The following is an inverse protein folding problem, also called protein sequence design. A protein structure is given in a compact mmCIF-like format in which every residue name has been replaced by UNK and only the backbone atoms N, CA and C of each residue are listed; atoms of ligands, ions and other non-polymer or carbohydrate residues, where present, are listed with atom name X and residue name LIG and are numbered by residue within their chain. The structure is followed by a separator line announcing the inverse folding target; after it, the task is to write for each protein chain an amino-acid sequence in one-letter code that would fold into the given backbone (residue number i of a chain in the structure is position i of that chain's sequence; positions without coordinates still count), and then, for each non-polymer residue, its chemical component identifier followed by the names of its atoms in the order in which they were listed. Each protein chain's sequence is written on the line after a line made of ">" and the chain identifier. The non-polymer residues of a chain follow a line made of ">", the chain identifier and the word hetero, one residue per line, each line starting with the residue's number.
data_IF_286332552206
#
_entry.id   IF_286332552206
#
_cell.length_a   1.000
_cell.length_b   1.000
_cell.length_c   1.000
_cell.angle_alpha   90.00
_cell.angle_beta   90.00
_cell.angle_gamma   90.00
#
_symmetry.space_group_name_H-M   'P 1'
#
loop_
_entity.id
_entity.type
_entity.pdbx_description
1 polymer ?
#
# COMPACT_ATOMS: atom_id res chain seq x y z
N UNK A 1 1.21 9.33 -9.02
CA UNK A 1 1.38 7.96 -9.51
C UNK A 1 2.88 7.86 -11.11
N UNK A 2 3.30 6.96 -11.05
CA UNK A 2 4.23 6.75 -12.17
C UNK A 2 4.13 7.10 -13.72
N UNK A 3 2.89 7.29 -14.45
CA UNK A 3 2.90 7.79 -15.35
C UNK A 3 2.93 7.12 -16.42
N UNK A 4 3.19 5.81 -16.13
CA UNK A 4 3.36 4.34 -16.81
C UNK A 4 1.65 3.62 -17.42
N UNK A 5 1.69 3.12 -18.24
CA UNK A 5 0.67 1.90 -18.81
C UNK A 5 1.48 0.44 -19.05
N UNK A 6 2.12 0.24 -17.97
CA UNK A 6 2.50 -1.46 -17.87
C UNK A 6 1.57 -2.32 -17.48
N UNK A 7 1.94 -3.44 -18.18
CA UNK A 7 0.72 -4.77 -17.86
C UNK A 7 0.84 -5.19 -16.46
N UNK A 8 0.36 -6.33 -16.60
CA UNK A 8 0.40 -7.31 -14.95
C UNK A 8 0.16 -8.60 -15.36
N UNK A 9 1.32 -9.30 -15.33
CA UNK A 9 1.32 -11.13 -14.99
C UNK A 9 1.00 -11.54 -13.72
N UNK A 10 0.31 -12.51 -13.85
CA UNK A 10 -0.34 -13.27 -12.32
C UNK A 10 0.14 -14.62 -12.44
N UNK A 11 0.66 -15.06 -11.13
CA UNK A 11 0.99 -16.77 -11.42
C UNK A 11 -0.07 -17.00 -9.60
N UNK A 12 -0.21 -18.42 -9.75
CA UNK A 12 -0.90 -18.82 -8.42
C UNK A 12 0.27 -18.49 -7.65
N UNK A 13 -0.18 -18.13 -6.11
CA UNK A 13 0.18 -18.23 -4.95
C UNK A 13 0.75 -19.60 -4.25
N UNK A 14 1.99 -19.72 -4.38
CA UNK A 14 3.03 -21.05 -4.11
C UNK A 14 2.45 -21.53 -2.19
N UNK A 15 1.84 -20.55 -1.45
CA UNK A 15 1.84 -21.02 -0.15
C UNK A 15 -0.39 -21.11 0.26
N UNK A 16 0.39 -22.23 0.97
CA UNK A 16 -1.30 -22.82 1.50
C UNK A 16 -1.75 -21.77 2.43
N UNK A 17 -3.04 -21.01 2.20
CA UNK A 17 -3.94 -20.60 3.71
C UNK A 17 -3.61 -18.79 3.23
N UNK A 18 -3.14 -18.32 2.07
CA UNK A 18 -3.39 -17.12 1.82
C UNK A 18 -4.69 -16.68 2.07
N UNK A 19 -4.64 -15.77 2.44
CA UNK A 19 -5.83 -14.53 2.76
C UNK A 19 -6.08 -13.72 1.74
N UNK A 20 -6.90 -13.83 0.69
CA UNK A 20 -7.48 -13.10 -0.56
C UNK A 20 -8.61 -11.35 0.03
N UNK A 21 -9.06 -11.77 1.60
CA UNK A 21 -9.65 -10.45 2.15
C UNK A 21 -9.30 -10.18 3.32
N UNK A 22 -8.17 -9.01 3.43
CA UNK A 22 -8.23 -8.08 4.65
C UNK A 22 -9.07 -7.08 4.40
N UNK A 23 -9.37 -6.74 5.67
CA UNK A 23 -10.43 -5.37 5.95
C UNK A 23 -9.95 -5.30 7.12
N UNK A 24 -9.47 -4.14 7.84
CA UNK A 24 -9.59 -4.49 9.46
C UNK A 24 -10.67 -3.13 9.97
N UNK A 25 -11.33 -4.02 10.65
CA UNK A 25 -12.36 -3.32 12.10
C UNK A 25 -11.66 -2.28 12.95
N UNK A 26 -11.90 -0.92 12.76
CA UNK A 26 -11.30 -0.06 13.44
C UNK A 26 -12.44 0.66 14.38
N UNK A 27 -13.21 0.04 14.12
CA UNK A 27 -14.05 0.81 15.38
C UNK A 27 -13.70 0.59 17.30
N UNK A 28 -13.08 -0.21 17.40
CA UNK A 28 -12.19 -0.09 19.00
C UNK A 28 -11.10 0.97 18.87
N UNK A 29 -10.12 1.22 17.77
CA UNK A 29 -8.99 2.51 17.57
C UNK A 29 -10.11 3.45 17.60
N UNK A 30 -10.75 4.23 16.55
CA UNK A 30 -11.71 5.09 16.62
C UNK A 30 -12.57 5.34 18.33
N UNK A 31 -12.97 4.53 18.97
CA UNK A 31 -13.53 4.44 20.04
C UNK A 31 -12.55 5.01 21.35
N UNK A 32 -11.73 4.18 21.19
CA UNK A 32 -10.35 4.28 22.75
C UNK A 32 -9.28 5.16 22.65
N UNK A 33 -9.34 5.55 21.58
CA UNK A 33 -8.13 5.98 20.78
C UNK A 33 -8.26 7.91 20.03
N UNK A 34 -9.42 7.62 19.42
CA UNK A 34 -9.89 8.87 18.27
C UNK A 34 -8.85 8.50 17.14
N UNK A 35 -8.19 7.01 17.06
CA UNK A 35 -8.08 7.03 15.33
C UNK A 35 -8.89 7.43 14.58
N UNK A 36 -8.13 8.18 13.54
CA UNK A 36 -8.74 8.29 12.39
C UNK A 36 -8.13 8.54 11.02
N UNK A 37 -8.24 7.64 9.75
CA UNK A 37 -7.50 7.51 8.89
C UNK A 37 -7.17 8.74 8.21
N UNK A 38 -6.18 9.11 8.46
CA UNK A 38 -6.09 10.58 7.14
C UNK A 38 -5.57 10.52 5.77
N UNK A 39 -5.14 9.60 5.37
CA UNK A 39 -4.91 8.65 3.88
C UNK A 39 -5.41 7.67 3.04
N UNK A 40 -6.09 8.26 2.22
CA UNK A 40 -6.76 7.21 1.23
C UNK A 40 -5.60 5.95 0.61
N UNK A 41 -6.00 5.14 -0.24
CA UNK A 41 -5.28 4.31 -1.07
C UNK A 41 -4.44 5.29 -2.02
N UNK A 42 -4.98 6.24 -2.79
CA UNK A 42 -4.82 6.91 -3.57
C UNK A 42 -4.20 8.14 -3.55
N UNK A 43 -4.42 8.99 -2.40
CA UNK A 43 -3.72 9.63 -1.42
C UNK A 43 -2.33 9.36 -1.10
N UNK A 44 -2.35 8.23 -0.39
CA UNK A 44 -0.77 7.63 -0.35
C UNK A 44 0.01 7.50 -1.71
N UNK A 45 -0.74 6.86 -2.56
CA UNK A 45 0.22 6.34 -3.65
C UNK A 45 0.57 8.13 -4.11
N UNK A 46 -0.16 8.64 -4.35
CA UNK A 46 0.35 9.95 -5.09
C UNK A 46 1.14 10.67 -3.83
N UNK A 47 1.41 10.27 -2.59
CA UNK A 47 2.32 11.32 -1.71
C UNK A 47 3.23 10.89 -2.05
N UNK A 48 3.74 9.35 -2.11
CA UNK A 48 4.62 8.56 -2.17
C UNK A 48 5.38 7.92 -3.15
N UNK A 49 4.76 8.30 -4.46
CA UNK A 49 5.65 8.05 -6.11
C UNK A 49 6.81 8.51 -5.94
N UNK A 50 6.97 10.28 -5.44
CA UNK A 50 8.09 11.45 -5.53
C UNK A 50 9.56 10.55 -4.82
N UNK A 51 9.16 9.95 -3.60
CA UNK A 51 10.59 9.15 -2.58
C UNK A 51 10.53 7.94 -3.62
N UNK A 52 9.84 7.03 -4.17
CA UNK A 52 10.24 5.71 -4.90
C UNK A 52 11.06 6.14 -6.41
N UNK A 53 10.63 7.51 -6.61
CA UNK A 53 11.49 8.26 -7.56
C UNK A 53 12.77 8.68 -7.15
N UNK A 54 13.03 9.14 -6.74
CA UNK A 54 13.93 9.88 -5.65
C UNK A 54 15.06 8.68 -5.45
N UNK A 55 14.68 7.91 -4.52
CA UNK A 55 15.51 7.01 -3.88
C UNK A 55 15.55 5.40 -4.93
N UNK A 56 15.38 5.29 -6.67
CA UNK A 56 15.44 4.26 -7.59
C UNK A 56 16.55 4.54 -7.76
N UNK A 57 17.57 3.55 -7.49
CA UNK A 57 19.26 3.25 -8.01
C UNK A 57 20.15 4.11 -7.12
N UNK A 58 19.66 4.66 -5.87
CA UNK A 58 20.24 4.98 -5.32
C UNK A 58 20.99 3.43 -4.46
N UNK A 59 22.30 3.70 -3.88
CA UNK A 59 23.66 2.76 -3.01
C UNK A 59 22.54 3.32 -1.74
N UNK A 60 21.97 2.41 -0.61
CA UNK A 60 21.41 2.62 0.32
C UNK A 60 22.44 1.80 1.63
N UNK A 61 23.53 0.89 1.35
CA UNK A 61 24.59 0.40 2.00
C UNK A 61 25.48 1.12 3.10
#
# INVERSE_FOLDING_TARGET
>A
ELGTNLGTEYFPNPYDGYQMHTQADISSSEKNIGFKPKVSLEEGIKAYVPEIVRLHGTDIS
#
